data_IF_901021425021
#
_entry.id   IF_901021425021
#
_cell.length_a   1.000
_cell.length_b   1.000
_cell.length_c   1.000
_cell.angle_alpha   90.00
_cell.angle_beta   90.00
_cell.angle_gamma   90.00
#
_symmetry.space_group_name_H-M   'P 1'
#
loop_
_entity.id
_entity.type
_entity.pdbx_description
1 polymer ?
#
# COMPACT_ATOMS: atom_id res chain seq x y z
N UNK A 1 0.96 9.72 14.36
CA UNK A 1 0.88 9.62 13.24
C UNK A 1 0.81 10.70 13.09
N UNK A 2 1.94 11.94 12.51
CA UNK A 2 1.54 13.21 11.52
C UNK A 2 1.01 12.74 10.16
N UNK A 3 0.57 13.62 9.74
CA UNK A 3 -0.17 13.73 8.22
C UNK A 3 0.47 13.05 7.69
N UNK A 4 1.91 14.08 7.24
CA UNK A 4 3.09 13.47 6.70
C UNK A 4 3.49 12.21 6.74
N UNK A 5 3.84 11.60 8.15
CA UNK A 5 3.91 10.10 8.13
C UNK A 5 3.26 9.11 7.16
N UNK A 6 1.98 9.57 7.63
CA UNK A 6 0.67 8.67 6.72
C UNK A 6 0.54 8.69 5.38
N UNK A 7 1.30 9.88 4.97
CA UNK A 7 1.30 10.25 3.57
C UNK A 7 3.11 9.27 2.98
N UNK A 8 4.12 9.62 3.84
CA UNK A 8 5.20 8.42 3.28
C UNK A 8 4.92 7.22 3.67
N UNK A 9 4.05 7.00 4.70
CA UNK A 9 3.91 5.47 4.41
C UNK A 9 2.84 4.38 3.23
N UNK A 10 1.76 5.74 3.29
CA UNK A 10 1.06 5.24 2.03
C UNK A 10 1.81 5.22 0.69
N UNK A 11 2.87 6.22 0.70
CA UNK A 11 3.60 5.46 -0.89
C UNK A 11 4.38 4.58 -1.02
N UNK A 12 5.12 4.82 0.56
CA UNK A 12 6.29 3.07 0.73
C UNK A 12 5.37 1.78 0.10
N UNK A 13 3.90 1.87 0.31
CA UNK A 13 3.42 0.52 0.66
C UNK A 13 2.60 0.60 -0.93
N UNK A 14 1.93 1.72 -1.40
CA UNK A 14 2.12 1.62 -3.08
C UNK A 14 2.87 1.30 -3.60
N UNK A 15 3.99 1.44 -3.35
CA UNK A 15 5.82 1.28 -4.02
C UNK A 15 5.86 -0.39 -4.01
N UNK A 16 5.73 -0.90 -2.86
CA UNK A 16 5.84 -2.09 -2.54
C UNK A 16 4.78 -2.83 -3.23
N UNK A 17 3.73 -2.76 -3.34
CA UNK A 17 2.63 -3.21 -3.92
C UNK A 17 2.87 -3.11 -5.16
N UNK A 18 3.27 -2.40 -6.04
CA UNK A 18 3.76 -2.15 -7.40
C UNK A 18 4.74 -3.51 -7.53
N UNK A 19 6.04 -3.43 -6.79
CA UNK A 19 7.15 -4.23 -6.68
C UNK A 19 6.83 -5.57 -7.07
N UNK A 20 5.72 -6.17 -5.67
CA UNK A 20 5.28 -7.39 -5.74
C UNK A 20 4.49 -7.68 -7.13
N UNK A 21 3.60 -6.54 -7.96
CA UNK A 21 3.08 -6.87 -9.16
C UNK A 21 3.66 -7.18 -10.22
N UNK A 22 4.92 -6.37 -10.34
CA UNK A 22 5.72 -6.14 -11.04
C UNK A 22 6.38 -7.71 -11.42
N UNK A 23 6.62 -8.45 -10.28
CA UNK A 23 7.10 -9.95 -9.94
C UNK A 23 6.08 -11.14 -10.21
N UNK A 24 4.94 -10.57 -9.65
CA UNK A 24 3.61 -11.73 -10.38
C UNK A 24 3.76 -11.50 -12.04
N UNK A 25 3.52 -10.46 -12.58
CA UNK A 25 3.34 -10.25 -13.85
C UNK A 25 4.26 -11.01 -14.80
N UNK A 26 5.60 -10.61 -14.35
CA UNK A 26 6.89 -11.11 -14.93
C UNK A 26 7.16 -12.48 -14.65
N UNK A 27 6.13 -13.51 -14.37
CA UNK A 27 5.79 -14.99 -14.10
C UNK A 27 6.98 -15.54 -13.03
N UNK A 28 7.17 -14.41 -12.04
CA UNK A 28 7.91 -14.36 -10.61
C UNK A 28 7.30 -15.08 -9.82
N UNK A 29 8.01 -16.48 -8.85
CA UNK A 29 7.52 -17.00 -7.90
C UNK A 29 7.55 -16.00 -7.17
N UNK A 30 6.37 -15.73 -6.46
CA UNK A 30 6.09 -14.66 -5.55
C UNK A 30 5.72 -15.28 -3.97
N UNK A 31 6.57 -15.28 -3.14
CA UNK A 31 6.61 -15.96 -1.86
C UNK A 31 5.79 -16.50 -0.83
N UNK A 32 4.98 -15.21 -0.99
CA UNK A 32 3.86 -15.19 -0.41
C UNK A 32 2.73 -14.18 -0.94
N UNK A 33 2.08 -13.92 -1.95
CA UNK A 33 0.46 -14.02 -2.55
C UNK A 33 -0.22 -13.28 -1.86
N UNK A 34 -0.50 -13.52 -0.89
CA UNK A 34 -1.48 -13.66 0.75
C UNK A 34 -0.54 -11.96 1.12
N UNK A 35 0.84 -11.38 0.89
CA UNK A 35 1.20 -10.40 1.25
C UNK A 35 0.10 -9.58 0.29
N UNK A 36 0.12 -9.39 -0.75
CA UNK A 36 -0.75 -8.39 -1.74
C UNK A 36 -1.60 -7.76 -0.98
N UNK A 37 -2.62 -8.89 -0.83
CA UNK A 37 -3.79 -8.57 -0.10
C UNK A 37 -3.83 -7.79 1.32
N UNK A 38 -2.59 -7.98 1.72
CA UNK A 38 -2.55 -7.68 3.08
C UNK A 38 -2.20 -6.30 2.91
N UNK A 39 -0.83 -6.00 1.55
CA UNK A 39 -0.63 -4.28 1.92
C UNK A 39 -1.85 -3.45 0.98
N UNK A 40 -2.63 -4.05 0.35
CA UNK A 40 -3.78 -3.34 0.12
C UNK A 40 -4.80 -3.17 1.20
N UNK A 41 -4.99 -3.86 1.92
CA UNK A 41 -5.71 -3.74 3.29
C UNK A 41 -5.04 -2.40 4.32
N UNK A 42 -3.70 -2.24 3.88
CA UNK A 42 -3.25 -1.63 5.05
C UNK A 42 -3.08 -0.09 4.39
N UNK A 43 -3.19 0.13 2.49
CA UNK A 43 -3.21 1.20 2.10
C UNK A 43 -4.48 1.89 2.48
N UNK A 44 -5.37 0.70 2.16
CA UNK A 44 -7.06 1.11 2.43
C UNK A 44 -7.32 2.09 3.82
N UNK A 45 -6.82 1.13 4.65
CA UNK A 45 -6.95 1.67 6.22
C UNK A 45 -6.17 3.21 6.15
N UNK A 46 -4.86 3.28 5.35
CA UNK A 46 -4.59 4.59 6.15
C UNK A 46 -4.84 5.86 4.88
N UNK A 47 -5.55 5.11 3.90
CA UNK A 47 -6.54 6.31 3.13
C UNK A 47 -7.65 6.56 3.64
N UNK A 48 -8.29 5.67 4.67
CA UNK A 48 -9.38 5.97 5.36
C UNK A 48 -9.04 7.18 6.60
N UNK A 49 -7.63 6.85 7.48
CA UNK A 49 -7.45 7.47 8.89
C UNK A 49 -7.14 8.73 7.94
N UNK A 50 -6.68 8.68 6.86
CA UNK A 50 -6.35 10.23 6.21
C UNK A 50 -7.74 11.05 5.85
N UNK A 51 -8.75 10.53 4.96
CA UNK A 51 -10.07 11.15 4.97
C UNK A 51 -10.54 12.01 6.06
N UNK A 52 -10.51 11.26 7.11
CA UNK A 52 -10.95 11.72 8.38
C UNK A 52 -10.08 13.21 8.57
N UNK A 53 -8.96 13.08 7.92
CA UNK A 53 -8.20 14.46 8.49
C UNK A 53 -8.38 15.57 7.20
N UNK A 54 -9.56 15.15 6.20
CA UNK A 54 -9.72 16.37 4.98
C UNK A 54 -8.78 15.71 3.92
N UNK A 55 -8.01 14.46 3.49
CA UNK A 55 -7.56 14.09 2.67
C UNK A 55 -8.45 13.30 1.47
N UNK A 56 -8.82 14.45 0.59
CA UNK A 56 -9.17 13.52 -0.83
C UNK A 56 -8.34 13.48 -1.93
N UNK A 57 -8.91 12.11 -2.46
CA UNK A 57 -8.06 11.11 -3.25
C UNK A 57 -8.34 11.58 -4.76
#
# INVERSE_FOLDING_TARGET
>A
MSREEKLRKLRELELELLKLRTLVRSGGAVENPGRINLIRKDIARLKMALCEEGYRV
#
